data_IF_643142001494
#
_entry.id   IF_643142001494
#
_cell.length_a   1.000
_cell.length_b   1.000
_cell.length_c   1.000
_cell.angle_alpha   90.00
_cell.angle_beta   90.00
_cell.angle_gamma   90.00
#
_symmetry.space_group_name_H-M   'P 1'
#
loop_
_entity.id
_entity.type
_entity.pdbx_description
1 polymer ?
#
# COMPACT_ATOMS: atom_id res chain seq x y z
N UNK A 1 -31.18 1.72 -13.68
CA UNK A 1 -29.54 2.22 -13.44
C UNK A 1 -28.52 1.40 -14.03
N UNK A 2 -27.84 1.39 -14.88
CA UNK A 2 -27.22 0.18 -15.12
C UNK A 2 -25.48 1.26 -14.86
N UNK A 3 -25.01 0.22 -14.26
CA UNK A 3 -23.42 0.77 -13.61
C UNK A 3 -22.54 -0.35 -14.90
N UNK A 4 -22.22 0.56 -15.56
CA UNK A 4 -21.63 -0.21 -16.49
C UNK A 4 -19.50 -1.12 -15.89
N UNK A 5 -19.60 -1.62 -16.62
CA UNK A 5 -18.32 -2.98 -16.53
C UNK A 5 -17.75 -3.18 -15.21
N UNK A 6 -17.86 -4.31 -14.41
CA UNK A 6 -16.56 -4.76 -14.13
C UNK A 6 -15.70 -4.78 -14.91
N UNK A 7 -14.51 -3.64 -14.37
CA UNK A 7 -13.08 -3.99 -14.30
C UNK A 7 -12.60 -5.49 -13.54
N UNK A 8 -11.83 -6.20 -13.99
CA UNK A 8 -11.74 -7.47 -13.32
C UNK A 8 -11.01 -6.90 -11.75
N UNK A 9 -11.42 -6.96 -10.84
CA UNK A 9 -11.15 -6.39 -9.39
C UNK A 9 -10.09 -7.50 -9.49
N UNK A 10 -8.50 -6.89 -8.75
CA UNK A 10 -7.92 -7.67 -8.98
C UNK A 10 -7.33 -7.99 -7.73
N UNK A 11 -6.67 -8.89 -6.97
CA UNK A 11 -6.39 -8.50 -5.36
C UNK A 11 -4.87 -8.56 -5.35
N UNK A 12 -4.79 -7.37 -4.63
CA UNK A 12 -3.61 -6.66 -4.52
C UNK A 12 -2.50 -6.93 -3.15
N UNK A 13 -1.50 -7.41 -2.79
CA UNK A 13 -0.91 -7.47 -1.22
C UNK A 13 0.17 -6.28 -1.30
N UNK A 14 -0.57 -5.43 -0.68
CA UNK A 14 0.17 -4.20 0.31
C UNK A 14 1.39 -4.25 0.76
N UNK A 15 2.76 -4.34 0.33
CA UNK A 15 3.95 -4.42 0.86
C UNK A 15 4.75 -2.62 1.03
N UNK A 16 5.30 -2.70 2.60
CA UNK A 16 6.08 -1.47 2.32
C UNK A 16 7.50 -1.96 2.28
N UNK A 17 7.64 -1.15 1.66
CA UNK A 17 9.53 -1.21 1.89
C UNK A 17 10.27 -1.05 3.59
N UNK A 18 11.28 -1.59 2.95
CA UNK A 18 11.81 -1.67 4.33
C UNK A 18 12.95 -0.05 4.63
N UNK A 19 13.15 0.69 5.69
CA UNK A 19 13.54 1.85 6.47
C UNK A 19 14.76 1.21 7.27
N UNK A 20 15.54 2.48 7.51
CA UNK A 20 16.50 2.58 8.79
C UNK A 20 16.49 4.43 8.89
N UNK A 21 16.18 4.30 10.56
CA UNK A 21 15.73 5.72 10.93
C UNK A 21 16.70 5.55 12.05
N UNK A 22 16.94 6.98 12.84
CA UNK A 22 17.31 7.12 14.01
C UNK A 22 17.15 6.12 15.55
N UNK A 23 18.04 4.92 15.85
CA UNK A 23 17.11 4.13 16.74
C UNK A 23 15.82 3.00 16.06
N UNK A 24 15.58 2.81 14.98
CA UNK A 24 14.91 1.81 14.47
C UNK A 24 15.10 1.59 12.86
N UNK A 25 14.69 0.45 12.67
CA UNK A 25 14.73 0.08 11.48
C UNK A 25 13.66 -1.40 10.93
N UNK A 26 13.42 -1.16 9.68
CA UNK A 26 12.68 -2.45 9.45
C UNK A 26 13.02 -2.58 8.48
N UNK A 27 12.38 -4.53 7.51
CA UNK A 27 12.77 -4.99 6.35
C UNK A 27 11.43 -5.00 5.36
N UNK A 28 10.93 -5.43 4.53
CA UNK A 28 10.07 -4.75 3.57
C UNK A 28 9.10 -5.73 4.56
N UNK A 29 7.85 -5.45 4.82
CA UNK A 29 6.61 -5.68 5.05
C UNK A 29 5.23 -5.34 4.66
N UNK A 30 4.26 -7.07 4.94
CA UNK A 30 3.16 -6.85 4.20
C UNK A 30 1.88 -6.73 5.07
N UNK A 31 1.42 -5.29 4.41
CA UNK A 31 0.77 -4.43 5.44
C UNK A 31 -1.05 -4.91 5.38
N UNK A 32 -1.33 -6.02 4.22
CA UNK A 32 -2.46 -6.00 4.04
C UNK A 32 -2.96 -6.43 2.56
N UNK A 33 -4.31 -7.49 2.41
CA UNK A 33 -4.75 -7.75 1.20
C UNK A 33 -5.69 -6.93 0.92
N UNK A 34 -6.21 -6.34 -0.40
CA UNK A 34 -7.52 -5.92 -0.60
C UNK A 34 -7.38 -6.05 -2.51
N UNK A 35 -8.66 -6.66 -2.39
CA UNK A 35 -9.29 -6.46 -3.62
C UNK A 35 -9.84 -5.08 -4.18
N UNK A 36 -9.34 -4.60 -5.72
CA UNK A 36 -9.33 -3.60 -6.17
C UNK A 36 -9.40 -3.44 -7.25
N UNK A 37 -9.92 -1.90 -8.04
CA UNK A 37 -9.86 -1.88 -9.80
C UNK A 37 -8.08 -1.25 -9.71
N UNK A 38 -7.99 -0.99 -8.80
CA UNK A 38 -6.18 -0.13 -9.28
C UNK A 38 -5.40 -0.34 -7.85
N UNK A 39 -4.40 -0.47 -7.63
CA UNK A 39 -3.30 -0.38 -6.57
C UNK A 39 -3.49 0.62 -5.57
N UNK A 40 -3.38 1.93 -6.50
CA UNK A 40 -3.65 3.10 -5.73
C UNK A 40 -5.15 3.35 -4.85
N UNK A 41 -5.95 2.50 -5.71
CA UNK A 41 -7.50 2.18 -5.14
C UNK A 41 -7.45 1.13 -3.65
N UNK A 42 -6.75 0.30 -4.12
CA UNK A 42 -6.32 -1.18 -2.90
C UNK A 42 -5.85 0.00 -2.06
N UNK A 43 -4.62 0.54 -1.60
CA UNK A 43 -4.26 1.11 -0.90
C UNK A 43 -5.06 2.26 -0.17
N UNK A 44 -5.61 2.83 -0.74
CA UNK A 44 -6.63 3.50 -0.28
C UNK A 44 -7.35 3.07 0.64
N UNK A 45 -8.26 1.76 0.08
CA UNK A 45 -9.17 0.83 0.80
C UNK A 45 -8.53 0.57 1.98
N UNK A 46 -7.11 -0.26 1.97
CA UNK A 46 -6.59 -0.61 3.21
C UNK A 46 -6.38 0.43 4.46
N UNK A 47 -6.30 1.68 3.95
CA UNK A 47 -5.97 2.97 5.30
C UNK A 47 -7.71 3.52 5.66
N UNK A 48 -8.34 3.61 4.75
CA UNK A 48 -9.20 4.88 4.97
C UNK A 48 -10.29 4.49 5.86
N UNK A 49 -10.70 5.16 6.80
CA UNK A 49 -11.63 4.84 7.94
C UNK A 49 -10.63 4.23 9.14
N UNK A 50 -9.59 3.62 9.15
CA UNK A 50 -8.88 3.39 9.96
C UNK A 50 -8.15 4.60 10.57
N UNK A 51 -7.50 4.25 11.88
CA UNK A 51 -6.52 4.82 12.96
C UNK A 51 -5.39 5.28 11.94
N UNK A 52 -4.72 4.22 11.20
CA UNK A 52 -3.51 4.36 10.31
C UNK A 52 -3.69 5.29 9.61
N UNK A 53 -5.07 5.66 8.67
CA UNK A 53 -5.23 6.54 7.77
C UNK A 53 -4.51 8.24 7.66
N UNK A 54 -4.48 8.78 9.15
CA UNK A 54 -3.21 10.05 8.96
C UNK A 54 -1.74 9.70 8.98
N UNK A 55 -1.06 8.04 8.65
CA UNK A 55 0.04 7.88 8.76
C UNK A 55 0.17 7.93 6.72
N UNK A 56 -0.94 7.82 5.84
CA UNK A 56 -1.16 7.42 4.88
C UNK A 56 -1.14 8.55 3.71
N UNK A 57 -0.15 8.41 2.55
CA UNK A 57 -0.15 9.73 1.85
C UNK A 57 -0.67 9.29 0.17
N UNK A 58 -1.70 10.05 0.01
CA UNK A 58 -2.62 8.23 -1.09
C UNK A 58 -2.18 9.12 -2.48
N UNK A 59 -1.75 10.34 -2.65
CA UNK A 59 -0.93 10.94 -3.54
C UNK A 59 0.88 10.89 -3.50
N UNK A 60 1.28 10.07 -2.86
CA UNK A 60 2.52 9.54 -2.78
C UNK A 60 2.82 7.66 -2.68
N UNK A 61 1.53 7.42 -2.47
CA UNK A 61 1.31 6.21 -1.79
C UNK A 61 2.37 5.38 -1.03
N UNK A 62 2.92 6.11 0.18
CA UNK A 62 3.31 5.98 1.46
C UNK A 62 2.90 6.05 2.29
N UNK A 63 3.16 5.46 3.22
CA UNK A 63 2.69 4.70 4.97
C UNK A 63 3.60 5.17 5.82
N UNK A 64 3.65 5.91 6.56
CA UNK A 64 4.75 6.29 7.53
C UNK A 64 5.79 6.91 6.87
N UNK A 65 5.94 7.51 5.60
CA UNK A 65 7.27 7.73 4.41
C UNK A 65 7.13 6.75 3.81
N UNK A 66 7.39 5.44 4.06
CA UNK A 66 7.85 4.46 3.46
C UNK A 66 7.20 3.89 2.15
N UNK A 67 7.67 4.24 1.04
CA UNK A 67 6.95 3.53 -0.29
C UNK A 67 6.06 2.40 -0.37
N UNK A 68 4.70 2.30 -0.90
CA UNK A 68 4.32 1.17 -0.96
C UNK A 68 4.40 0.20 -2.06
N UNK A 69 4.38 -0.79 -2.42
CA UNK A 69 4.42 -1.43 -3.74
C UNK A 69 3.03 -2.91 -3.24
N UNK A 70 2.73 -3.55 -4.48
CA UNK A 70 2.08 -4.24 -4.61
C UNK A 70 2.93 -5.77 -5.40
N UNK A 71 4.26 -5.55 -4.59
CA UNK A 71 4.91 -6.92 -4.70
C UNK A 71 6.57 -6.68 -3.48
N UNK A 72 6.24 -8.25 -2.93
CA UNK A 72 7.77 -8.00 -1.88
C UNK A 72 8.59 -8.01 -2.48
N UNK A 73 8.92 -8.47 -3.68
CA UNK A 73 10.28 -8.29 -4.47
C UNK A 73 10.86 -6.94 -4.86
N UNK A 74 9.71 -6.29 -4.88
CA UNK A 74 10.29 -5.02 -5.51
C UNK A 74 9.99 -3.79 -4.26
N UNK A 75 9.43 -4.21 -3.14
CA UNK A 75 10.10 -3.69 -1.74
C UNK A 75 10.82 -3.98 -1.16
N UNK A 76 11.23 -5.27 -1.40
CA UNK A 76 12.85 -5.60 -0.88
C UNK A 76 13.76 -5.38 -1.39
N UNK A 77 13.57 -4.10 -3.05
CA UNK A 77 14.88 -3.95 -3.46
C UNK A 77 14.93 -2.25 -3.44
N UNK A 78 13.62 -1.72 -2.89
CA UNK A 78 13.49 -0.24 -2.25
C UNK A 78 13.85 -0.72 -0.58
N UNK A 79 14.75 0.51 -0.79
CA UNK A 79 14.82 0.85 0.61
C UNK A 79 14.88 2.47 1.24
N UNK A 80 14.33 2.92 2.10
CA UNK A 80 14.33 4.20 2.75
C UNK A 80 15.29 4.27 2.53
#
# INVERSE_FOLDING_TARGET
MLKPHRGDMMKYQIWSEGYEATGNSGSAELLGEVEADDFASACSALFEGTECEKYFNKQRLTYWGCRLFDSEKDARKAFG
#
